data_IF_510736654270
#
_entry.id   IF_510736654270
#
_cell.length_a   1.000
_cell.length_b   1.000
_cell.length_c   1.000
_cell.angle_alpha   90.00
_cell.angle_beta   90.00
_cell.angle_gamma   90.00
#
_symmetry.space_group_name_H-M   'P 1'
#
loop_
_entity.id
_entity.type
_entity.pdbx_description
1 polymer ?
#
# COMPACT_ATOMS: atom_id res chain seq x y z
N UNK A 1 -2.20 25.92 2.66
CA UNK A 1 -2.09 24.07 2.77
C UNK A 1 -2.18 24.32 4.20
N UNK A 2 -2.93 23.67 4.77
CA UNK A 2 -4.13 22.75 5.92
C UNK A 2 -2.50 22.22 6.51
N UNK A 3 -2.80 21.51 7.91
CA UNK A 3 -1.57 20.80 8.53
C UNK A 3 -1.75 19.32 7.90
N UNK A 4 -2.69 18.57 7.25
CA UNK A 4 -2.64 17.65 6.75
C UNK A 4 -2.01 17.36 5.34
N UNK A 5 -2.66 18.77 4.85
CA UNK A 5 -1.47 18.81 3.09
C UNK A 5 -0.12 18.99 3.12
N UNK A 6 0.47 19.14 4.41
CA UNK A 6 1.86 19.74 5.03
C UNK A 6 2.37 17.88 5.26
N UNK A 7 1.76 17.53 6.19
CA UNK A 7 1.54 15.85 6.18
C UNK A 7 2.14 15.30 5.38
N UNK A 8 0.99 15.01 4.62
CA UNK A 8 0.86 14.16 2.88
C UNK A 8 2.50 14.82 1.88
N UNK A 9 2.60 16.40 2.01
CA UNK A 9 3.50 16.58 1.27
C UNK A 9 5.22 16.49 1.99
N UNK A 10 5.12 15.85 2.85
CA UNK A 10 6.71 15.60 3.29
C UNK A 10 6.13 13.70 3.52
N UNK A 11 4.98 13.18 3.76
CA UNK A 11 5.13 11.55 3.37
C UNK A 11 5.31 11.56 2.31
N UNK A 12 4.82 12.31 0.93
CA UNK A 12 5.68 11.96 -0.51
C UNK A 12 6.72 12.34 -0.88
N UNK A 13 8.04 12.63 0.33
CA UNK A 13 9.00 12.07 0.09
C UNK A 13 9.80 11.27 -0.04
N UNK A 14 9.51 10.06 0.49
CA UNK A 14 9.68 9.18 0.28
C UNK A 14 8.42 7.91 -0.98
N UNK A 15 9.17 6.89 -1.13
CA UNK A 15 8.15 6.28 -1.69
C UNK A 15 7.31 5.44 -1.17
N UNK A 16 6.37 5.01 -1.73
CA UNK A 16 5.80 3.89 -1.14
C UNK A 16 5.13 2.92 -1.58
N UNK A 17 4.32 1.96 -1.06
CA UNK A 17 3.58 1.01 -1.03
C UNK A 17 2.52 0.24 -0.35
N UNK A 18 1.86 -0.46 -0.85
CA UNK A 18 0.96 -1.20 -0.22
C UNK A 18 1.31 -2.77 0.60
N UNK A 19 2.31 -2.78 1.47
CA UNK A 19 2.52 -4.08 2.07
C UNK A 19 1.78 -4.70 2.85
N UNK A 20 1.40 -6.30 1.85
CA UNK A 20 0.54 -7.15 2.80
C UNK A 20 1.59 -7.81 3.20
N UNK A 21 1.42 -7.74 4.93
CA UNK A 21 1.89 -8.65 6.08
C UNK A 21 1.55 -10.05 6.10
N UNK A 22 2.53 -11.19 6.41
CA UNK A 22 2.54 -12.52 5.95
C UNK A 22 2.69 -13.11 4.67
N UNK A 23 2.00 -12.80 3.29
CA UNK A 23 2.57 -13.21 2.20
C UNK A 23 4.20 -12.75 2.08
N UNK A 24 4.35 -10.89 2.49
CA UNK A 24 5.41 -10.53 3.01
C UNK A 24 5.31 -10.10 0.76
N UNK A 25 4.19 -9.34 0.51
CA UNK A 25 4.29 -9.11 -0.87
C UNK A 25 3.85 -7.23 -0.41
N UNK A 26 4.46 -6.54 -1.54
CA UNK A 26 4.38 -5.44 -1.74
C UNK A 26 4.35 -4.95 -3.14
N UNK A 27 3.52 -3.82 -3.00
CA UNK A 27 3.01 -3.05 -4.37
C UNK A 27 3.18 -1.74 -4.35
N UNK A 28 3.64 -0.96 -5.13
CA UNK A 28 4.25 0.38 -4.98
C UNK A 28 2.40 1.20 -5.69
N UNK A 29 2.41 2.34 -4.85
CA UNK A 29 1.75 3.09 -5.33
C UNK A 29 1.79 4.81 -5.30
N UNK A 30 1.48 5.52 -6.09
CA UNK A 30 1.98 6.88 -6.21
C UNK A 30 1.90 7.97 -5.08
N UNK A 31 1.47 7.44 -4.17
CA UNK A 31 1.24 8.06 -2.70
C UNK A 31 1.44 7.42 -1.38
N UNK A 32 1.48 8.18 -0.31
CA UNK A 32 1.24 7.90 1.25
C UNK A 32 -0.15 7.65 1.08
N UNK A 33 -1.35 8.69 0.77
CA UNK A 33 -2.40 8.54 0.63
C UNK A 33 -3.66 7.04 -0.17
N UNK A 34 -2.69 7.36 -1.38
CA UNK A 34 -3.05 5.71 -2.28
C UNK A 34 -2.45 4.62 -0.76
N UNK A 35 -1.55 4.17 -0.76
CA UNK A 35 -1.09 3.44 0.25
C UNK A 35 -1.87 3.17 1.16
N UNK A 36 -2.51 3.86 1.59
CA UNK A 36 -3.85 4.06 2.75
C UNK A 36 -4.89 3.65 2.12
N UNK A 37 -5.59 4.27 1.22
CA UNK A 37 -6.38 3.63 0.78
C UNK A 37 -6.35 2.23 -0.09
N UNK A 38 -5.35 2.31 -0.43
CA UNK A 38 -5.38 0.83 -0.89
C UNK A 38 -5.15 -0.47 0.36
N UNK A 39 -4.39 -0.27 1.08
CA UNK A 39 -3.84 -0.97 2.60
C UNK A 39 -5.58 -1.08 2.99
N UNK A 40 -6.47 -0.28 3.51
CA UNK A 40 -7.96 -0.05 3.99
C UNK A 40 -8.86 -1.09 2.94
N UNK A 41 -8.87 -0.93 1.56
CA UNK A 41 -9.31 -1.54 0.85
C UNK A 41 -9.05 -3.13 0.56
N UNK A 42 -8.00 -3.68 0.57
CA UNK A 42 -7.58 -4.76 0.83
C UNK A 42 -8.16 -5.20 2.10
N UNK A 43 -7.67 -4.86 3.31
CA UNK A 43 -7.91 -5.54 4.34
C UNK A 43 -9.52 -5.69 4.27
N UNK A 44 -10.41 -5.06 4.11
CA UNK A 44 -11.84 -4.87 4.00
C UNK A 44 -11.93 -6.14 3.01
N UNK A 45 -11.77 -6.93 1.63
CA UNK A 45 -11.20 -7.91 0.69
C UNK A 45 -10.59 -9.60 1.55
N UNK A 46 -9.36 -9.20 2.58
CA UNK A 46 -9.01 -10.26 3.40
C UNK A 46 -9.97 -10.76 4.13
N UNK A 47 -10.66 -9.42 5.38
CA UNK A 47 -11.34 -9.89 6.47
C UNK A 47 -12.90 -9.86 6.27
N UNK A 48 -13.18 -9.12 5.09
CA UNK A 48 -14.74 -9.31 4.80
C UNK A 48 -15.34 -10.49 4.42
N UNK A 49 -14.75 -11.22 4.87
CA UNK A 49 -15.59 -12.80 4.45
C UNK A 49 -15.44 -13.38 5.96
N UNK A 50 -16.78 -13.82 6.04
CA UNK A 50 -17.52 -14.83 6.80
C UNK A 50 -16.65 -15.84 7.94
N UNK A 51 -15.70 -16.52 6.66
CA UNK A 51 -15.05 -17.78 6.87
C UNK A 51 -13.30 -17.01 7.06
N UNK A 52 -13.38 -15.96 6.78
CA UNK A 52 -11.98 -15.15 7.24
C UNK A 52 -11.15 -15.76 8.43
N UNK A 53 -9.85 -16.32 8.75
CA UNK A 53 -9.30 -16.68 9.85
C UNK A 53 -8.97 -15.45 10.47
N UNK A 54 -9.51 -15.21 11.60
CA UNK A 54 -9.18 -14.47 13.06
C UNK A 54 -7.79 -14.20 14.05
N UNK A 55 -7.72 -15.34 13.05
CA UNK A 55 -5.68 -15.69 13.84
C UNK A 55 -4.55 -15.77 13.53
N UNK A 56 -4.84 -15.65 12.40
CA UNK A 56 -3.21 -15.12 11.35
C UNK A 56 -3.00 -13.93 11.05
N UNK A 57 -1.61 -13.94 11.33
CA UNK A 57 -0.70 -12.62 10.91
C UNK A 57 -1.39 -12.49 9.31
N UNK A 58 -2.18 -11.53 8.83
CA UNK A 58 -2.19 -11.24 7.54
C UNK A 58 -3.08 -10.26 7.48
N UNK A 59 -2.44 -8.68 7.02
CA UNK A 59 -3.25 -7.60 6.89
C UNK A 59 -2.29 -6.74 5.83
N UNK A 60 -2.78 -6.20 5.43
CA UNK A 60 -2.32 -4.70 4.60
C UNK A 60 -1.91 -3.49 5.62
N UNK A 61 -0.99 -3.18 4.83
CA UNK A 61 -0.85 -1.13 5.53
C UNK A 61 -0.25 -0.46 4.77
N UNK A 62 0.18 0.79 4.91
CA UNK A 62 0.96 1.41 4.46
C UNK A 62 2.25 1.79 4.60
N UNK A 63 3.54 1.17 3.60
CA UNK A 63 5.08 1.18 3.84
C UNK A 63 5.22 2.21 2.92
N UNK A 64 6.87 2.37 3.60
CA UNK A 64 8.39 2.53 2.77
C UNK A 64 8.14 1.85 1.70
N UNK A 65 8.47 1.78 0.40
CA UNK A 65 9.44 0.81 -0.66
C UNK A 65 10.14 0.34 -0.56
N UNK A 66 10.52 -0.80 0.37
CA UNK A 66 11.65 -1.68 0.03
C UNK A 66 12.67 -1.54 -0.75
N UNK A 67 12.55 -1.51 -2.03
CA UNK A 67 13.65 -1.45 -2.97
C UNK A 67 13.77 -0.21 -3.69
N UNK A 68 14.60 -0.02 -5.14
CA UNK A 68 14.86 0.86 -5.61
C UNK A 68 13.73 1.95 -6.33
N UNK A 69 14.53 2.84 -6.71
CA UNK A 69 13.23 3.52 -7.27
C UNK A 69 13.02 2.86 -8.78
N UNK A 70 13.94 2.61 -9.27
CA UNK A 70 13.28 2.25 -10.32
C UNK A 70 12.77 0.80 -10.44
N UNK A 71 12.76 0.30 -9.01
CA UNK A 71 11.99 -0.96 -9.14
C UNK A 71 10.09 -0.64 -8.61
N UNK A 72 10.18 0.62 -8.10
CA UNK A 72 8.83 1.27 -7.32
C UNK A 72 8.42 1.76 -9.29
N UNK A 73 9.09 2.48 -9.87
CA UNK A 73 8.50 2.98 -11.25
C UNK A 73 8.00 1.70 -12.06
N UNK A 74 9.10 0.69 -12.23
CA UNK A 74 8.44 -0.44 -12.77
C UNK A 74 7.05 -1.03 -11.97
N UNK A 75 6.69 -1.42 -11.08
CA UNK A 75 6.19 -2.13 -10.65
C UNK A 75 4.47 -1.53 -10.71
N UNK A 76 4.41 0.16 -10.11
CA UNK A 76 3.54 1.29 -10.99
C UNK A 76 3.31 0.98 -11.78
N UNK A 77 3.99 0.49 -13.14
CA UNK A 77 3.38 0.57 -14.31
C UNK A 77 2.12 -0.55 -14.97
N UNK A 78 2.83 -1.92 -14.18
CA UNK A 78 2.28 -3.31 -14.04
C UNK A 78 0.80 -3.16 -13.53
N UNK A 79 0.82 -2.17 -12.07
CA UNK A 79 -0.87 -1.94 -11.56
C UNK A 79 -1.77 -1.24 -12.60
N UNK A 80 -0.80 -0.18 -13.67
CA UNK A 80 -1.70 0.42 -14.12
C UNK A 80 -2.03 0.22 -15.67
N UNK A 81 -1.73 -0.93 -15.83
CA UNK A 81 -1.83 -2.44 -17.22
C UNK A 81 -2.69 -3.35 -16.50
N UNK A 82 -3.48 -3.69 -15.50
CA UNK A 82 -4.14 -4.44 -15.13
C UNK A 82 -5.71 -4.45 -15.75
N UNK A 83 -6.23 -5.39 -16.87
CA UNK A 83 -7.31 -4.85 -17.43
C UNK A 83 -8.84 -4.60 -16.99
#
# INVERSE_FOLDING_TARGET
MTTNEKIEANANLTLWCVHVLGPDDVHAVPSHDAAVIGARELNKAIHGKAEAPEDILCFAYAAPWPHSAEAHAEDLKREGDAP
#
